data_IF_172932068011
#
_entry.id   IF_172932068011
#
_cell.length_a   1.000
_cell.length_b   1.000
_cell.length_c   1.000
_cell.angle_alpha   90.00
_cell.angle_beta   90.00
_cell.angle_gamma   90.00
#
_symmetry.space_group_name_H-M   'P 1'
#
loop_
_entity.id
_entity.type
_entity.pdbx_description
1 polymer ?
#
# COMPACT_ATOMS: atom_id res chain seq x y z
N UNK A 1 25.23 -14.17 14.07
CA UNK A 1 23.70 -14.12 14.70
C UNK A 1 22.76 -13.91 13.28
N UNK A 2 22.95 -14.80 12.44
CA UNK A 2 22.31 -14.38 11.20
C UNK A 2 20.47 -14.93 11.44
N UNK A 3 19.78 -13.63 11.79
CA UNK A 3 18.58 -13.84 11.09
C UNK A 3 17.96 -13.79 9.56
N UNK A 4 17.74 -15.17 9.29
CA UNK A 4 17.62 -15.37 7.72
C UNK A 4 16.50 -14.54 7.62
N UNK A 5 16.47 -13.31 7.59
CA UNK A 5 15.41 -12.65 7.09
C UNK A 5 14.56 -13.00 5.91
N UNK A 6 13.53 -13.32 6.00
CA UNK A 6 12.59 -13.67 5.11
C UNK A 6 12.30 -13.52 3.52
N UNK A 7 11.77 -13.75 2.67
CA UNK A 7 11.23 -13.59 1.47
C UNK A 7 11.32 -11.84 1.25
N UNK A 8 12.00 -11.12 0.83
CA UNK A 8 11.47 -9.32 1.18
C UNK A 8 11.46 -9.35 -0.59
N UNK A 9 9.76 -9.03 -0.87
CA UNK A 9 9.12 -8.68 -1.91
C UNK A 9 9.49 -6.56 -2.33
N UNK A 10 9.37 -6.80 -3.20
CA UNK A 10 9.83 -4.79 -3.39
C UNK A 10 8.98 -4.60 -4.75
N UNK A 11 7.90 -3.81 -4.30
CA UNK A 11 7.37 -3.07 -5.47
C UNK A 11 8.14 -1.43 -5.69
N UNK A 12 8.26 -1.32 -7.04
CA UNK A 12 8.66 0.35 -7.33
C UNK A 12 6.92 0.95 -7.59
N UNK A 13 6.82 2.00 -7.01
CA UNK A 13 5.44 2.92 -7.30
C UNK A 13 6.14 4.13 -7.96
N UNK A 14 5.59 4.68 -9.00
CA UNK A 14 5.51 5.90 -9.67
C UNK A 14 4.25 6.87 -10.09
N UNK A 15 3.90 7.64 -9.39
CA UNK A 15 2.87 8.71 -9.22
C UNK A 15 2.93 9.96 -10.14
N UNK A 16 1.91 9.98 -10.98
CA UNK A 16 1.68 11.30 -11.81
C UNK A 16 0.50 12.02 -11.70
N UNK A 17 0.62 13.29 -12.03
CA UNK A 17 -0.87 14.16 -11.97
C UNK A 17 -0.81 14.78 -13.55
N UNK A 18 -0.89 14.03 -14.63
CA UNK A 18 -0.78 14.53 -15.93
C UNK A 18 -1.83 15.79 -15.90
N UNK A 19 -3.59 15.88 -15.71
CA UNK A 19 -4.16 17.05 -15.91
C UNK A 19 -4.95 17.55 -14.53
N UNK A 20 -5.34 18.70 -14.40
CA UNK A 20 -6.58 19.26 -13.98
C UNK A 20 -7.46 19.43 -14.23
N UNK A 21 -9.28 19.53 -14.32
CA UNK A 21 -9.99 19.51 -14.74
C UNK A 21 -11.50 19.69 -13.71
N UNK A 22 -12.33 20.60 -14.03
CA UNK A 22 -13.20 20.96 -13.69
C UNK A 22 -14.65 19.73 -13.96
N UNK A 23 -14.78 19.27 -13.03
CA UNK A 23 -16.71 18.42 -13.23
C UNK A 23 -17.97 19.35 -12.23
N UNK A 24 -19.12 18.86 -12.53
CA UNK A 24 -20.01 19.29 -11.85
C UNK A 24 -20.31 19.28 -10.22
N UNK A 25 -19.57 18.84 -9.57
CA UNK A 25 -18.69 18.37 -8.12
C UNK A 25 -17.78 19.64 -7.65
N UNK A 26 -16.85 20.40 -8.28
CA UNK A 26 -16.01 20.87 -8.37
C UNK A 26 -14.96 20.21 -9.16
N UNK A 27 -13.33 21.08 -8.71
CA UNK A 27 -11.88 20.48 -9.58
C UNK A 27 -11.68 19.13 -8.95
N UNK A 28 -10.79 18.60 -9.91
CA UNK A 28 -10.17 17.59 -10.24
C UNK A 28 -9.52 17.31 -10.59
N UNK A 29 -8.26 16.05 -10.34
CA UNK A 29 -6.90 15.73 -10.44
C UNK A 29 -7.19 14.37 -11.36
N UNK A 30 -6.63 13.96 -12.16
CA UNK A 30 -6.31 12.78 -13.08
C UNK A 30 -4.56 12.56 -12.53
N UNK A 31 -5.08 11.40 -11.99
CA UNK A 31 -3.90 10.63 -11.05
C UNK A 31 -3.42 9.88 -11.74
N UNK A 32 -2.25 9.26 -12.29
CA UNK A 32 -1.93 7.73 -12.38
C UNK A 32 -1.08 7.36 -11.74
N UNK A 33 -1.01 6.19 -11.28
CA UNK A 33 -0.29 5.08 -10.41
C UNK A 33 0.07 3.91 -11.40
N UNK A 34 1.40 3.97 -11.48
CA UNK A 34 2.40 2.73 -12.30
C UNK A 34 3.13 1.95 -10.68
N UNK A 35 2.77 1.05 -10.54
CA UNK A 35 3.39 -0.32 -9.97
C UNK A 35 4.07 -1.70 -10.20
N UNK A 36 4.49 -1.67 -10.06
CA UNK A 36 5.55 -2.95 -10.60
C UNK A 36 6.40 -3.74 -9.12
N UNK A 37 6.91 -5.29 -9.88
CA UNK A 37 7.91 -5.55 -8.61
C UNK A 37 8.87 -4.85 -9.30
N UNK A 38 10.33 -4.92 -8.30
CA UNK A 38 11.56 -4.29 -8.34
C UNK A 38 12.26 -5.26 -9.75
N UNK A 39 13.10 -4.28 -10.67
CA UNK A 39 13.77 -4.71 -11.50
C UNK A 39 12.82 -5.24 -12.65
N UNK A 40 11.46 -5.78 -12.61
CA UNK A 40 10.33 -6.23 -13.70
C UNK A 40 10.20 -5.48 -14.77
N UNK A 41 9.82 -6.08 -15.83
CA UNK A 41 9.42 -5.32 -17.36
C UNK A 41 8.25 -4.59 -17.04
N UNK A 42 7.75 -4.25 -18.38
CA UNK A 42 6.10 -3.37 -18.49
C UNK A 42 4.96 -4.27 -18.12
N UNK A 43 5.46 -5.86 -18.72
CA UNK A 43 4.27 -7.06 -18.46
C UNK A 43 3.80 -7.27 -17.54
N UNK A 44 5.03 -6.91 -16.53
CA UNK A 44 3.88 -7.26 -14.89
C UNK A 44 3.54 -6.01 -14.42
N UNK A 45 3.74 -5.21 -14.74
CA UNK A 45 2.92 -3.69 -13.97
C UNK A 45 1.82 -3.90 -14.19
N UNK A 46 1.23 -2.92 -13.17
CA UNK A 46 -0.14 -2.50 -12.90
C UNK A 46 -0.62 -0.97 -13.00
N UNK A 47 -0.78 -0.72 -14.29
CA UNK A 47 -1.15 0.97 -14.39
C UNK A 47 -2.86 1.22 -13.56
N UNK A 48 -2.78 2.25 -12.85
CA UNK A 48 -3.67 2.75 -12.14
C UNK A 48 -4.62 4.29 -12.96
N UNK A 49 -5.44 4.40 -12.90
CA UNK A 49 -6.19 5.86 -13.16
C UNK A 49 -7.15 5.78 -12.82
N UNK A 50 -7.19 7.50 -11.75
CA UNK A 50 -8.45 7.94 -10.71
C UNK A 50 -8.69 8.99 -11.59
N UNK A 51 -9.44 9.41 -11.44
CA UNK A 51 -10.49 11.06 -11.52
C UNK A 51 -10.50 11.14 -9.68
N UNK A 52 -9.68 12.10 -8.90
CA UNK A 52 -9.93 12.23 -7.81
C UNK A 52 -10.10 13.90 -7.72
N UNK A 53 -11.61 13.98 -6.84
CA UNK A 53 -11.64 14.96 -6.41
C UNK A 53 -10.56 15.67 -5.67
N UNK A 54 -10.67 17.43 -5.86
CA UNK A 54 -10.06 18.54 -5.13
C UNK A 54 -10.03 18.29 -3.85
N UNK A 55 -11.03 17.77 -3.05
CA UNK A 55 -11.16 17.73 -2.26
C UNK A 55 -10.47 16.75 -1.57
N UNK A 56 -9.78 15.86 -2.20
CA UNK A 56 -8.65 14.59 -1.18
C UNK A 56 -7.66 15.88 -0.94
N UNK A 57 -7.46 17.02 -1.36
CA UNK A 57 -6.69 17.84 -0.38
C UNK A 57 -6.68 18.20 0.51
N UNK A 58 -8.11 18.15 1.39
CA UNK A 58 -8.29 18.73 2.81
C UNK A 58 -8.91 16.69 3.25
N UNK A 59 -8.11 15.61 2.55
CA UNK A 59 -8.69 14.35 3.00
C UNK A 59 -8.21 14.42 4.52
N UNK A 60 -9.41 13.42 5.35
CA UNK A 60 -8.93 13.04 7.04
C UNK A 60 -8.11 11.84 6.53
N UNK A 61 -7.21 11.30 7.02
CA UNK A 61 -6.89 10.17 7.28
C UNK A 61 -7.61 8.84 7.53
N UNK A 62 -8.52 9.00 8.42
CA UNK A 62 -9.78 8.48 8.35
C UNK A 62 -10.89 7.96 7.34
N UNK A 63 -11.00 8.61 6.14
CA UNK A 63 -11.53 8.90 4.79
C UNK A 63 -11.00 8.12 3.91
N UNK A 64 -12.58 7.70 3.50
CA UNK A 64 -12.29 6.37 2.61
C UNK A 64 -11.79 7.17 1.04
N UNK A 65 -10.66 6.47 0.22
CA UNK A 65 -10.29 6.79 -0.75
C UNK A 65 -11.65 6.63 -2.28
N UNK A 66 -12.34 5.62 -1.67
CA UNK A 66 -13.39 6.13 -2.96
C UNK A 66 -14.54 7.38 -2.60
N UNK A 67 -14.13 8.12 -1.33
CA UNK A 67 -15.27 9.02 -1.29
C UNK A 67 -14.79 10.29 -2.34
N UNK A 68 -13.29 9.79 -2.76
CA UNK A 68 -12.67 11.23 -3.18
C UNK A 68 -12.70 10.89 -4.63
N UNK A 69 -13.05 8.93 -5.13
CA UNK A 69 -12.37 8.58 -6.76
C UNK A 69 -13.53 9.11 -7.47
N UNK A 70 -14.01 9.43 -8.53
CA UNK A 70 -14.75 9.89 -9.35
C UNK A 70 -15.23 8.89 -10.49
N UNK A 71 -13.93 8.88 -11.13
CA UNK A 71 -13.47 7.65 -11.86
C UNK A 71 -12.19 6.69 -11.64
N UNK A 72 -12.69 5.07 -12.19
CA UNK A 72 -11.07 4.94 -11.71
C UNK A 72 -10.88 3.84 -13.17
N UNK A 73 -10.00 3.45 -13.61
CA UNK A 73 -9.28 2.58 -15.10
C UNK A 73 -7.76 2.13 -14.63
N UNK A 74 -8.28 0.40 -14.91
CA UNK A 74 -6.99 -0.58 -14.54
C UNK A 74 -6.55 -1.00 -15.73
N UNK A 75 -4.78 -0.67 -15.78
CA UNK A 75 -4.27 -1.56 -16.91
C UNK A 75 -3.49 -2.83 -16.07
N UNK A 76 -3.14 -4.06 -16.50
CA UNK A 76 -2.63 -4.61 -16.12
C UNK A 76 -1.46 -5.44 -17.63
N UNK A 77 -0.55 -5.03 -17.32
CA UNK A 77 0.64 -5.44 -18.48
C UNK A 77 0.50 -4.55 -19.83
N UNK A 78 0.31 -5.51 -20.55
CA UNK A 78 -0.11 -5.31 -21.86
C UNK A 78 -1.67 -5.41 -22.32
N UNK A 79 -2.42 -5.91 -21.15
CA UNK A 79 -3.92 -5.82 -21.28
C UNK A 79 -4.45 -4.67 -21.99
N UNK A 80 -5.74 -4.64 -21.73
CA UNK A 80 -6.54 -3.37 -22.52
C UNK A 80 -6.80 -2.93 -21.08
N UNK A 81 -7.51 -1.55 -21.69
CA UNK A 81 -7.90 -1.01 -19.80
C UNK A 81 -9.47 -1.48 -19.91
N UNK A 82 -9.19 -1.47 -19.06
CA UNK A 82 -10.94 -1.74 -17.74
C UNK A 82 -11.49 -0.50 -17.01
N UNK A 83 -12.60 -0.17 -17.22
CA UNK A 83 -13.13 0.95 -16.30
C UNK A 83 -13.60 -0.41 -15.27
N UNK A 84 -13.66 0.48 -13.81
CA UNK A 84 -13.79 -0.42 -12.65
C UNK A 84 -14.87 0.39 -11.76
N UNK A 85 -15.40 0.23 -10.86
CA UNK A 85 -16.23 1.04 -9.98
C UNK A 85 -15.40 1.16 -8.97
N UNK A 86 -15.24 2.37 -8.30
CA UNK A 86 -14.83 3.42 -7.34
C UNK A 86 -14.84 2.88 -6.00
N UNK A 87 -16.24 1.77 -5.87
CA UNK A 87 -16.81 1.22 -4.72
C UNK A 87 -16.01 -0.04 -4.68
N UNK A 88 -15.08 -0.51 -5.57
CA UNK A 88 -13.77 -1.95 -5.12
C UNK A 88 -12.99 -0.78 -4.27
N UNK A 89 -12.92 0.09 -3.88
CA UNK A 89 -11.83 1.01 -3.14
C UNK A 89 -12.35 1.24 -1.94
N UNK A 90 -14.03 0.99 -1.47
CA UNK A 90 -14.27 0.95 -0.15
C UNK A 90 -13.35 0.57 1.35
N UNK A 91 -12.96 -0.16 1.13
CA UNK A 91 -11.88 -0.79 2.04
C UNK A 91 -10.80 -0.06 2.40
N UNK A 92 -10.09 0.61 1.39
CA UNK A 92 -8.93 1.48 1.01
C UNK A 92 -9.24 2.64 1.88
N UNK A 93 -8.69 2.69 3.18
CA UNK A 93 -8.47 4.70 3.89
C UNK A 93 -7.51 5.10 3.04
N UNK A 94 -7.31 6.59 2.91
CA UNK A 94 -6.45 7.08 2.57
C UNK A 94 -5.39 7.72 3.45
N UNK A 95 -5.40 7.06 4.61
CA UNK A 95 -4.51 6.95 5.58
C UNK A 95 -4.95 5.76 6.76
N UNK A 96 -4.01 5.00 7.27
CA UNK A 96 -4.41 3.87 7.72
C UNK A 96 -6.00 4.14 9.39
N UNK A 97 -6.89 3.90 9.21
CA UNK A 97 -7.89 3.70 10.38
C UNK A 97 -7.61 4.55 11.44
N UNK A 98 -8.19 5.28 12.36
CA UNK A 98 -7.82 6.23 13.32
C UNK A 98 -6.09 6.44 13.93
N UNK A 99 -5.62 7.59 14.26
CA UNK A 99 -4.25 7.53 14.20
C UNK A 99 -4.39 7.49 15.68
N UNK A 100 -5.01 7.12 16.69
CA UNK A 100 -4.61 6.71 17.94
C UNK A 100 -4.18 5.18 18.04
N UNK A 101 -3.67 4.23 17.27
CA UNK A 101 -3.20 2.74 17.27
C UNK A 101 -2.28 3.08 16.27
N UNK A 102 -1.48 4.29 16.23
CA UNK A 102 -0.44 4.60 15.30
C UNK A 102 0.65 5.19 16.20
N UNK A 103 1.20 4.74 16.30
CA UNK A 103 2.94 5.34 16.59
C UNK A 103 3.71 6.36 15.46
N UNK A 104 3.92 7.40 15.69
CA UNK A 104 3.90 8.56 15.04
C UNK A 104 5.62 9.23 15.40
N UNK A 105 6.01 9.18 14.36
CA UNK A 105 7.46 9.43 14.18
C UNK A 105 8.24 10.68 13.29
N UNK A 106 7.39 11.98 13.66
CA UNK A 106 7.69 13.06 12.84
C UNK A 106 9.58 13.77 12.43
N UNK A 107 10.16 13.88 10.95
CA UNK A 107 11.38 14.04 10.39
C UNK A 107 11.73 12.98 10.75
N UNK A 108 11.63 11.77 10.20
CA UNK A 108 12.10 11.13 9.59
C UNK A 108 13.41 10.96 8.17
N UNK A 109 14.09 10.97 8.05
CA UNK A 109 15.16 10.98 6.87
C UNK A 109 15.08 9.64 5.56
N UNK A 110 13.48 9.87 4.92
CA UNK A 110 13.81 8.69 4.12
C UNK A 110 14.34 8.78 2.62
N UNK A 111 15.18 8.29 1.84
CA UNK A 111 15.75 7.99 0.77
C UNK A 111 15.04 6.93 0.26
N UNK A 112 14.54 7.31 -1.50
CA UNK A 112 14.53 6.65 -2.42
C UNK A 112 14.79 6.80 -3.25
N UNK A 113 14.49 6.10 -4.91
CA UNK A 113 15.01 6.30 -5.91
C UNK A 113 14.54 7.85 -6.84
N UNK A 114 13.10 8.00 -5.98
CA UNK A 114 13.10 9.64 -6.49
C UNK A 114 14.09 10.61 -5.66
N UNK A 115 14.68 10.34 -4.80
CA UNK A 115 15.45 11.54 -3.51
C UNK A 115 14.73 11.41 -2.51
N UNK A 116 15.77 12.32 -1.35
CA UNK A 116 15.69 12.13 -0.11
C UNK A 116 14.43 13.04 0.40
N UNK A 117 13.51 12.88 1.17
CA UNK A 117 12.12 13.01 1.72
C UNK A 117 12.49 13.24 3.23
N UNK A 118 11.90 14.66 3.86
CA UNK A 118 11.51 14.31 4.86
C UNK A 118 10.54 14.25 5.38
N UNK A 119 10.20 13.06 5.99
CA UNK A 119 8.70 12.25 6.38
C UNK A 119 8.21 12.61 7.70
N UNK A 120 6.58 12.47 7.79
CA UNK A 120 6.24 11.77 9.16
C UNK A 120 6.37 9.73 8.72
N UNK A 121 6.28 9.42 9.92
CA UNK A 121 6.53 7.95 10.24
C UNK A 121 5.67 7.66 10.75
N UNK A 122 4.18 6.60 10.15
CA UNK A 122 3.36 6.24 11.11
C UNK A 122 3.14 4.27 10.94
N UNK A 123 3.09 4.11 12.32
CA UNK A 123 3.72 2.54 12.36
C UNK A 123 2.58 1.88 13.35
N UNK A 124 1.84 0.46 13.15
CA UNK A 124 1.37 -0.11 13.93
C UNK A 124 1.20 -1.52 13.80
N UNK A 125 1.28 -2.47 14.67
CA UNK A 125 1.17 -3.06 14.74
C UNK A 125 -0.25 -4.53 15.26
N UNK A 126 -0.24 -5.57 14.38
CA UNK A 126 -1.69 -6.03 14.46
C UNK A 126 -1.64 -7.67 14.80
N UNK A 127 -1.98 -7.96 16.17
CA UNK A 127 -1.41 -9.43 16.27
C UNK A 127 -2.55 -10.15 15.69
N UNK A 128 -3.03 -10.73 15.36
CA UNK A 128 -3.72 -12.34 15.19
C UNK A 128 -3.63 -13.69 15.45
N UNK A 129 -4.78 -13.77 16.28
CA UNK A 129 -4.66 -15.71 16.45
C UNK A 129 -5.91 -16.07 16.41
N UNK A 130 -5.25 -17.11 15.33
CA UNK A 130 -6.41 -17.96 15.01
C UNK A 130 -6.09 -19.67 15.53
N UNK A 131 -7.62 -20.17 16.45
CA UNK A 131 -7.23 -21.56 16.87
C UNK A 131 -7.89 -22.68 15.65
N UNK A 132 -7.45 -23.41 15.44
CA UNK A 132 -7.52 -24.36 14.22
C UNK A 132 -7.64 -25.73 14.75
N UNK A 133 -8.75 -26.46 14.78
CA UNK A 133 -9.14 -28.03 15.34
C UNK A 133 -8.36 -29.05 14.65
N UNK A 134 -7.58 -29.75 15.20
CA UNK A 134 -7.12 -31.16 14.18
C UNK A 134 -7.54 -31.87 15.09
N UNK A 135 -8.83 -32.31 15.15
CA UNK A 135 -9.01 -33.54 16.04
C UNK A 135 -8.75 -33.75 17.77
N UNK A 136 -7.56 -34.34 17.25
CA UNK A 136 -7.24 -34.47 19.14
C UNK A 136 -6.62 -33.25 20.06
N UNK A 137 -6.07 -32.42 18.85
CA UNK A 137 -5.08 -31.36 19.33
C UNK A 137 -5.39 -29.81 18.49
N UNK A 138 -5.54 -28.53 19.27
CA UNK A 138 -5.71 -27.51 18.16
C UNK A 138 -4.01 -26.74 18.05
N UNK A 139 -4.16 -26.34 16.32
CA UNK A 139 -2.97 -25.48 16.26
C UNK A 139 -3.43 -24.04 16.59
N UNK A 140 -2.40 -23.65 17.30
CA UNK A 140 -2.76 -22.06 17.34
C UNK A 140 -1.72 -21.55 16.96
N UNK A 141 -2.27 -20.45 15.64
CA UNK A 141 -1.99 -19.78 14.56
C UNK A 141 -1.69 -18.36 15.24
N UNK A 142 -0.64 -17.87 15.48
CA UNK A 142 -0.09 -16.58 15.36
C UNK A 142 0.32 -15.87 14.41
N UNK A 143 -0.24 -14.95 13.89
CA UNK A 143 0.19 -13.99 12.78
C UNK A 143 0.49 -12.22 13.49
N UNK A 144 1.69 -11.92 13.09
CA UNK A 144 1.90 -10.82 13.32
C UNK A 144 1.85 -9.69 12.40
N UNK A 145 1.26 -8.86 12.07
CA UNK A 145 1.28 -7.79 11.13
C UNK A 145 1.79 -6.27 11.36
N UNK A 146 2.81 -5.97 11.16
CA UNK A 146 3.67 -4.55 11.45
C UNK A 146 3.79 -3.16 10.22
N UNK A 147 2.77 -2.75 9.93
CA UNK A 147 2.54 -1.48 8.79
C UNK A 147 3.26 -0.54 9.25
N UNK A 148 4.39 -0.05 8.92
CA UNK A 148 5.32 1.34 8.92
C UNK A 148 4.86 2.29 7.12
N UNK A 149 4.32 3.32 7.23
CA UNK A 149 3.75 4.19 6.37
C UNK A 149 4.76 5.26 6.22
N UNK A 150 5.55 6.15 5.66
CA UNK A 150 6.17 7.40 5.54
C UNK A 150 5.41 8.33 4.43
N UNK A 151 5.62 9.35 4.86
CA UNK A 151 4.46 10.67 4.20
C UNK A 151 5.25 11.77 4.40
N UNK A 152 5.61 12.55 3.32
CA UNK A 152 6.02 13.99 2.68
C UNK A 152 4.81 14.67 1.97
N UNK A 153 5.14 16.09 2.65
CA UNK A 153 4.42 16.66 1.96
C UNK A 153 4.79 17.61 0.48
N UNK A 154 5.67 17.00 0.50
CA UNK A 154 6.90 17.36 -1.08
C UNK A 154 5.71 16.70 -2.06
N UNK A 155 5.74 15.32 -1.99
CA UNK A 155 4.99 14.30 -3.17
C UNK A 155 3.84 14.96 -3.35
N UNK A 156 3.40 14.74 -4.72
CA UNK A 156 1.94 15.46 -4.87
C UNK A 156 1.13 14.08 -4.57
N UNK A 157 -0.10 14.23 -3.85
CA UNK A 157 -1.28 13.64 -3.82
C UNK A 157 -1.62 12.01 -2.54
N UNK A 158 -1.85 11.77 -2.08
CA UNK A 158 -1.36 10.96 -1.00
C UNK A 158 -0.24 11.00 -0.33
N UNK A 159 0.54 12.44 -0.90
CA UNK A 159 1.37 12.36 0.28
C UNK A 159 2.80 10.96 0.39
N UNK A 160 2.35 9.58 -0.58
CA UNK A 160 2.98 8.21 0.15
C UNK A 160 4.31 8.47 -0.66
N UNK A 161 5.34 8.22 0.57
CA UNK A 161 6.99 8.43 0.45
C UNK A 161 6.80 6.75 0.07
N UNK A 162 7.09 5.99 1.28
CA UNK A 162 7.32 4.80 1.26
C UNK A 162 6.33 3.94 2.24
N UNK A 163 5.78 2.20 1.90
CA UNK A 163 5.42 1.93 2.62
C UNK A 163 6.00 0.20 3.11
N UNK A 164 5.81 -0.27 3.96
CA UNK A 164 6.79 -1.28 4.26
C UNK A 164 5.45 -2.24 5.43
N UNK A 165 5.24 -3.70 4.82
CA UNK A 165 4.56 -4.39 5.41
C UNK A 165 5.76 -5.71 5.99
N UNK A 166 5.84 -5.65 7.17
CA UNK A 166 6.54 -6.96 7.96
C UNK A 166 5.58 -7.64 8.47
N UNK A 167 5.52 -9.26 7.67
CA UNK A 167 4.70 -10.50 8.23
C UNK A 167 5.34 -11.35 9.18
N UNK A 168 5.24 -11.58 10.54
CA UNK A 168 5.51 -12.82 11.02
C UNK A 168 4.26 -13.38 11.33
N UNK A 169 4.70 -15.42 10.97
CA UNK A 169 3.69 -16.58 11.26
C UNK A 169 4.26 -17.38 12.29
N UNK A 170 3.90 -17.45 13.22
CA UNK A 170 4.41 -18.86 14.13
C UNK A 170 3.00 -19.71 14.30
N UNK A 171 3.58 -20.72 14.29
CA UNK A 171 2.41 -22.10 14.49
C UNK A 171 2.46 -23.06 15.59
N UNK A 172 1.50 -23.07 16.55
CA UNK A 172 2.30 -24.34 18.14
C UNK A 172 1.04 -25.39 17.95
N UNK A 173 1.16 -26.45 18.35
CA UNK A 173 0.18 -27.43 18.63
C UNK A 173 -0.42 -27.18 20.46
N UNK A 174 -1.35 -27.41 20.47
CA UNK A 174 -2.20 -27.24 21.88
C UNK A 174 -3.07 -28.56 22.08
N UNK A 175 -3.02 -29.59 23.03
CA UNK A 175 -1.12 -29.19 23.91
C UNK A 175 0.05 -29.64 23.26
N UNK A 176 0.95 -29.18 23.61
CA UNK A 176 2.33 -29.63 22.84
C UNK A 176 2.30 -31.23 22.44
N UNK A 177 2.48 -31.45 21.71
CA UNK A 177 2.90 -32.90 21.47
C UNK A 177 4.19 -33.25 21.43
N UNK A 178 5.14 -34.29 21.90
CA UNK A 178 6.43 -34.70 21.93
C UNK A 178 6.33 -34.74 20.56
N UNK A 179 7.83 -34.42 20.06
CA UNK A 179 8.02 -34.88 18.71
C UNK A 179 7.81 -33.93 17.24
N UNK A 180 6.41 -33.11 17.99
CA UNK A 180 5.59 -32.46 16.71
C UNK A 180 6.83 -31.30 16.66
N UNK A 181 7.89 -30.49 15.92
CA UNK A 181 8.24 -29.47 16.28
C UNK A 181 7.07 -28.17 15.75
N UNK A 182 7.27 -27.12 16.86
CA UNK A 182 6.57 -26.06 16.05
C UNK A 182 7.18 -25.44 14.66
N UNK A 183 6.55 -24.81 13.60
CA UNK A 183 6.68 -24.79 12.16
C UNK A 183 8.19 -23.62 12.31
N UNK A 184 8.74 -22.80 13.23
CA UNK A 184 9.43 -21.69 13.15
C UNK A 184 8.60 -20.88 13.15
N UNK A 185 9.52 -19.54 13.72
CA UNK A 185 8.72 -18.07 13.02
C UNK A 185 9.27 -17.99 11.46
N UNK A 186 8.31 -17.64 11.06
CA UNK A 186 8.22 -17.36 9.16
C UNK A 186 8.25 -15.46 9.66
N UNK A 187 8.74 -15.17 8.66
CA UNK A 187 8.89 -13.98 8.22
C UNK A 187 8.74 -13.57 6.60
N UNK A 188 7.82 -12.42 6.26
CA UNK A 188 7.95 -11.81 5.37
C UNK A 188 7.90 -10.44 5.29
N UNK A 189 8.25 -9.44 4.42
CA UNK A 189 8.76 -8.37 4.23
C UNK A 189 8.16 -7.71 2.95
N UNK A 190 7.10 -6.93 2.78
CA UNK A 190 6.85 -6.34 1.57
C UNK A 190 6.97 -5.26 1.43
N UNK A 191 7.96 -4.09 0.61
CA UNK A 191 8.14 -2.50 0.43
C UNK A 191 7.83 -2.33 -0.62
N UNK A 192 6.58 -1.22 -0.51
CA UNK A 192 6.80 0.12 -1.74
C UNK A 192 7.30 1.02 -1.53
N UNK A 193 7.99 1.61 -2.43
CA UNK A 193 8.13 2.94 -2.48
C UNK A 193 8.86 3.74 -3.61
N UNK A 194 8.58 5.40 -3.34
CA UNK A 194 8.50 6.11 -4.75
C UNK A 194 9.85 5.96 -5.64
N UNK A 195 9.43 6.16 -6.15
CA UNK A 195 11.12 5.83 -7.71
C UNK A 195 10.61 7.33 -8.34
N UNK A 196 9.89 8.15 -8.57
CA UNK A 196 9.47 9.19 -8.93
C UNK A 196 7.86 10.02 -8.88
N UNK A 197 7.75 11.08 -9.59
CA UNK A 197 6.45 11.81 -9.31
C UNK A 197 7.02 13.18 -10.67
N UNK A 198 5.61 13.53 -10.86
CA UNK A 198 5.74 14.93 -11.69
C UNK A 198 4.23 15.41 -11.49
N UNK A 199 4.29 16.61 -11.96
CA UNK A 199 3.03 17.58 -12.63
C UNK A 199 2.79 17.08 -13.94
N UNK A 200 1.92 17.85 -14.72
CA UNK A 200 1.84 18.10 -15.94
C UNK A 200 2.30 16.46 -17.05
N UNK A 201 2.24 15.63 -16.46
CA UNK A 201 3.39 14.03 -17.01
C UNK A 201 2.29 14.09 -18.18
N UNK A 202 2.78 13.67 -19.27
CA UNK A 202 2.03 12.55 -20.46
C UNK A 202 1.32 11.80 -20.33
N UNK A 203 -0.10 11.15 -19.65
CA UNK A 203 -0.52 10.50 -19.77
C UNK A 203 -0.65 8.93 -20.00
N UNK A 204 0.50 8.09 -19.05
CA UNK A 204 -0.21 6.50 -19.73
C UNK A 204 -1.22 5.90 -20.14
N UNK A 205 -2.05 5.93 -19.46
CA UNK A 205 -3.47 5.69 -19.45
C UNK A 205 -3.99 6.39 -21.02
N UNK A 206 -4.37 6.45 -22.29
CA UNK A 206 -5.31 6.87 -23.32
C UNK A 206 -6.67 6.09 -22.88
N UNK A 207 -7.21 7.18 -22.42
CA UNK A 207 -8.77 6.93 -22.19
C UNK A 207 -9.40 7.92 -23.34
N UNK A 208 -9.70 7.20 -24.55
CA UNK A 208 -10.50 7.64 -25.33
C UNK A 208 -11.62 7.94 -25.56
N UNK A 209 -12.44 9.41 -25.46
CA UNK A 209 -13.33 10.19 -24.58
C UNK A 209 -14.73 9.88 -25.30
#
# INVERSE_FOLDING_TARGET
>A
MDMALGIVDSTEIYIAVPSHCNTPSGGAYWVEIESKPAGAGVEDSELFRLLVSEAITRASPQDSLVDYVLEFYIKKGSDSIKAEEPARLRDFPLGPNADSEWALVPGVTVSTPAGDFSCEEKSRSIVHEKEIPTGRVKLVEKRNDRWTVWFSQGVPIFHLVRCSIERSKETETVPAIPGIPSSGKRESQTVAELVGFGYDAEPIISVDP
#
